data_IF_760605590567
#
_entry.id   IF_760605590567
#
_cell.length_a   1.000
_cell.length_b   1.000
_cell.length_c   1.000
_cell.angle_alpha   90.00
_cell.angle_beta   90.00
_cell.angle_gamma   90.00
#
_symmetry.space_group_name_H-M   'P 1'
#
loop_
_entity.id
_entity.type
_entity.pdbx_description
1 polymer ?
#
# COMPACT_ATOMS: atom_id res chain seq x y z
N UNK A 1 13.21 -15.84 -14.07
CA UNK A 1 13.50 -14.56 -14.23
C UNK A 1 14.95 -14.33 -13.52
N UNK A 2 14.66 -14.67 -12.29
CA UNK A 2 15.92 -14.63 -11.42
C UNK A 2 16.49 -12.98 -10.83
N UNK A 3 14.79 -12.27 -10.61
CA UNK A 3 14.49 -11.04 -10.52
C UNK A 3 14.93 -10.78 -8.20
N UNK A 4 15.87 -10.17 -8.17
CA UNK A 4 15.94 -10.01 -6.57
C UNK A 4 15.40 -9.35 -6.19
N UNK A 5 14.55 -8.82 -6.22
CA UNK A 5 13.73 -7.63 -5.61
C UNK A 5 12.27 -7.59 -5.75
N UNK A 6 11.20 -7.75 -6.05
CA UNK A 6 9.28 -6.46 -6.50
C UNK A 6 9.99 -5.22 -5.52
N UNK A 7 9.45 -4.28 -6.42
CA UNK A 7 8.99 -2.75 -5.84
C UNK A 7 7.71 -2.63 -6.51
N UNK A 8 6.19 -2.31 -6.46
CA UNK A 8 5.42 -2.10 -6.74
C UNK A 8 5.22 -0.37 -6.46
N UNK A 9 4.91 0.27 -7.43
CA UNK A 9 4.69 1.85 -7.01
C UNK A 9 3.49 2.35 -7.65
N UNK A 10 2.76 2.75 -7.25
CA UNK A 10 1.37 3.72 -7.10
C UNK A 10 0.79 4.83 -6.40
N UNK A 11 -0.72 4.57 -6.59
CA UNK A 11 -1.13 5.61 -5.97
C UNK A 11 -2.75 5.30 -4.91
N UNK A 12 -2.90 5.79 -3.86
CA UNK A 12 -3.98 5.00 -2.96
C UNK A 12 -4.68 5.48 -1.95
N UNK A 13 -5.68 5.33 -1.99
CA UNK A 13 -6.76 6.22 -0.99
C UNK A 13 -6.13 6.10 0.92
N UNK A 14 -6.27 7.17 1.52
CA UNK A 14 -5.69 7.40 2.55
C UNK A 14 -6.82 6.98 3.75
N UNK A 15 -6.85 5.57 4.44
CA UNK A 15 -7.82 5.33 5.62
C UNK A 15 -7.31 6.13 6.82
N UNK A 16 -6.41 6.50 6.86
CA UNK A 16 -5.93 7.36 8.55
C UNK A 16 -6.50 9.08 7.91
N UNK A 17 -6.76 9.54 9.35
CA UNK A 17 -7.11 10.83 8.84
C UNK A 17 -5.99 11.86 9.27
N UNK A 18 -4.37 11.34 9.72
CA UNK A 18 -3.00 12.26 9.45
C UNK A 18 -2.33 12.10 8.20
N UNK A 19 -2.64 11.13 7.84
CA UNK A 19 -1.78 10.43 6.36
C UNK A 19 -2.45 11.42 5.17
N UNK A 20 -1.63 12.67 4.76
CA UNK A 20 -2.30 13.52 3.75
C UNK A 20 -2.24 13.20 2.43
N UNK A 21 -3.08 13.98 1.65
CA UNK A 21 -2.63 14.01 -0.18
C UNK A 21 -1.60 13.82 -0.45
N UNK A 22 -0.89 13.32 -1.35
CA UNK A 22 0.45 13.50 -1.63
C UNK A 22 1.52 12.97 -0.37
N UNK A 23 1.40 12.53 0.53
CA UNK A 23 2.29 11.81 1.44
C UNK A 23 2.16 10.37 0.70
N UNK A 24 3.54 9.86 1.30
CA UNK A 24 4.41 8.06 0.70
C UNK A 24 3.40 7.63 2.36
N UNK A 25 3.32 6.59 1.30
CA UNK A 25 3.11 5.22 2.68
C UNK A 25 3.62 4.02 1.98
N UNK A 26 4.77 3.65 2.93
CA UNK A 26 5.72 1.93 2.54
C UNK A 26 5.01 1.07 3.10
N UNK A 27 4.85 0.07 2.67
CA UNK A 27 4.15 -0.70 3.06
C UNK A 27 5.19 -1.57 4.29
N UNK A 28 5.11 -1.60 5.67
CA UNK A 28 5.54 -2.80 6.83
C UNK A 28 4.95 -4.14 6.59
N UNK A 29 3.28 -3.86 5.64
CA UNK A 29 2.85 -5.79 5.26
C UNK A 29 1.55 -5.20 4.74
N UNK A 30 1.30 -5.64 3.76
CA UNK A 30 0.34 -6.14 2.84
C UNK A 30 -0.59 -7.35 2.88
N UNK A 31 -2.19 -6.98 2.82
CA UNK A 31 -2.81 -8.02 2.89
C UNK A 31 -4.62 -7.47 2.09
N UNK A 32 -5.47 -8.71 1.86
CA UNK A 32 -6.61 -8.42 1.16
C UNK A 32 -7.74 -8.13 2.20
N UNK A 33 -7.90 -6.81 1.60
CA UNK A 33 -9.39 -6.03 2.38
C UNK A 33 -10.63 -7.02 2.20
N UNK A 34 -11.05 -7.56 1.16
CA UNK A 34 -11.97 -7.83 0.55
C UNK A 34 -12.05 -9.51 0.29
N UNK A 35 -11.18 -10.36 0.88
CA UNK A 35 -11.07 -11.53 1.27
C UNK A 35 -11.42 -12.08 2.36
N UNK A 36 -12.67 -13.32 2.23
CA UNK A 36 -13.52 -13.56 3.04
C UNK A 36 -14.07 -14.54 3.04
N UNK A 37 -13.36 -15.82 3.81
CA UNK A 37 -13.48 -17.35 4.02
C UNK A 37 -13.81 -17.60 5.60
N UNK A 38 -14.50 -16.22 6.31
CA UNK A 38 -14.74 -16.42 7.86
C UNK A 38 -15.92 -17.35 7.43
N UNK A 39 -16.98 -17.97 7.12
CA UNK A 39 -17.56 -19.09 6.78
C UNK A 39 -16.62 -20.41 6.65
N UNK A 40 -15.98 -20.77 6.41
CA UNK A 40 -14.69 -21.83 6.54
C UNK A 40 -13.78 -21.81 8.13
N UNK A 41 -13.97 -20.35 9.30
CA UNK A 41 -13.23 -20.28 10.01
C UNK A 41 -11.51 -19.91 10.27
N UNK A 42 -11.89 -18.95 8.78
CA UNK A 42 -10.82 -18.78 8.40
C UNK A 42 -10.32 -17.10 8.87
N UNK A 43 -9.65 -16.21 9.74
CA UNK A 43 -9.92 -14.63 10.07
C UNK A 43 -10.36 -14.12 8.43
N UNK A 44 -10.51 -12.76 8.83
CA UNK A 44 -11.64 -12.01 7.61
C UNK A 44 -9.55 -11.34 6.81
N UNK A 45 -9.58 -11.76 5.51
CA UNK A 45 -8.33 -11.00 5.07
C UNK A 45 -7.60 -12.54 4.67
N UNK A 46 -7.52 -13.92 5.14
CA UNK A 46 -6.92 -13.98 5.06
C UNK A 46 -6.93 -15.29 3.75
N UNK A 47 -6.14 -15.74 2.93
CA UNK A 47 -6.65 -16.22 2.28
C UNK A 47 -6.06 -17.95 2.76
N UNK A 48 -7.36 -19.08 2.20
CA UNK A 48 -7.52 -19.85 2.58
C UNK A 48 -5.95 -20.86 2.04
N UNK A 49 -6.20 -21.85 3.00
CA UNK A 49 -4.66 -22.84 3.08
C UNK A 49 -3.44 -21.86 3.23
N UNK A 50 -3.40 -20.81 3.28
CA UNK A 50 -2.03 -19.93 3.71
C UNK A 50 -1.88 -19.92 5.40
N UNK A 51 -0.63 -20.05 5.89
CA UNK A 51 -0.08 -19.76 7.34
C UNK A 51 -0.10 -18.78 7.51
N UNK A 52 -0.38 -17.43 6.76
CA UNK A 52 -0.33 -15.81 7.19
C UNK A 52 -1.74 -15.32 6.87
N UNK A 53 -1.76 -14.08 7.49
CA UNK A 53 -2.65 -13.17 7.18
C UNK A 53 -2.32 -11.91 6.35
N UNK A 54 -0.89 -11.47 6.61
CA UNK A 54 -0.76 -10.34 5.54
C UNK A 54 0.76 -11.07 5.58
N UNK A 55 1.34 -10.17 4.55
CA UNK A 55 2.93 -10.49 3.44
C UNK A 55 3.46 -9.09 4.26
N UNK A 56 4.38 -9.67 4.78
CA UNK A 56 5.65 -8.75 5.20
C UNK A 56 6.35 -8.46 4.37
N UNK A 57 6.49 -6.69 4.55
CA UNK A 57 7.55 -6.19 3.05
C UNK A 57 9.14 -6.46 3.99
N UNK A 58 9.52 -6.57 2.80
CA UNK A 58 11.33 -6.72 3.06
C UNK A 58 11.64 -5.53 4.09
N UNK A 59 12.47 -5.36 5.00
CA UNK A 59 12.79 -4.26 6.08
C UNK A 59 14.24 -4.03 5.32
N UNK A 60 14.70 -4.56 4.32
CA UNK A 60 15.45 -3.27 3.88
C UNK A 60 15.26 -2.35 2.61
N UNK A 61 14.24 -3.17 1.91
CA UNK A 61 13.66 -2.42 1.43
C UNK A 61 13.00 -0.97 1.88
N UNK A 62 12.38 -1.75 3.08
CA UNK A 62 11.56 -0.44 3.58
C UNK A 62 12.39 0.45 3.70
N UNK A 63 13.43 0.04 4.80
CA UNK A 63 14.78 1.58 5.22
C UNK A 63 15.24 2.18 4.00
N UNK A 64 15.72 1.91 2.94
CA UNK A 64 15.69 2.05 1.82
C UNK A 64 15.04 3.40 0.93
N UNK A 65 13.63 2.55 1.18
CA UNK A 65 12.54 3.72 0.91
C UNK A 65 12.58 4.83 1.88
N UNK A 66 12.07 4.61 2.69
CA UNK A 66 12.21 5.44 3.47
C UNK A 66 13.61 6.33 3.25
N UNK A 67 14.82 5.91 3.25
CA UNK A 67 15.43 6.83 3.32
C UNK A 67 15.84 7.91 2.01
N UNK A 68 15.16 7.45 0.76
CA UNK A 68 15.21 7.73 -0.64
C UNK A 68 14.22 9.23 -0.35
N UNK A 69 12.59 8.90 0.42
CA UNK A 69 12.12 9.44 0.63
C UNK A 69 12.09 11.26 1.20
N UNK A 70 13.16 10.73 2.40
CA UNK A 70 13.74 11.97 3.04
C UNK A 70 14.57 12.37 2.58
N UNK A 71 15.91 12.06 1.31
CA UNK A 71 16.37 12.68 0.26
C UNK A 71 15.18 13.52 -0.65
N UNK A 72 14.53 12.88 -1.58
CA UNK A 72 13.83 13.50 -2.16
C UNK A 72 12.82 14.19 -2.52
N UNK A 73 12.02 13.88 -1.24
CA UNK A 73 10.60 13.96 -1.03
C UNK A 73 10.79 14.66 0.41
N UNK A 74 11.64 15.63 1.03
CA UNK A 74 11.94 16.17 2.54
C UNK A 74 10.30 16.78 3.12
N UNK A 75 9.63 17.46 2.21
CA UNK A 75 8.64 18.55 2.57
C UNK A 75 7.25 17.33 2.17
N UNK A 76 6.99 16.23 2.37
CA UNK A 76 6.14 15.02 2.00
C UNK A 76 6.18 14.44 3.17
N UNK A 77 5.42 14.19 3.91
CA UNK A 77 4.68 13.42 5.06
C UNK A 77 5.46 12.17 4.48
N UNK A 78 6.08 10.90 5.56
CA UNK A 78 6.72 9.32 4.74
C UNK A 78 6.02 8.73 5.76
N UNK A 79 4.98 8.08 5.70
CA UNK A 79 4.25 6.87 6.89
C UNK A 79 4.72 5.50 6.40
N UNK A 80 5.42 5.02 7.51
CA UNK A 80 5.39 2.99 7.47
C UNK A 80 4.27 2.57 7.86
N UNK A 81 3.20 1.29 7.05
CA UNK A 81 2.40 0.81 7.74
C UNK A 81 1.85 -0.03 6.71
N UNK A 82 0.47 -0.77 7.35
CA UNK A 82 -0.23 -1.33 6.45
C UNK A 82 -1.06 -1.37 5.11
N UNK A 83 -0.56 -1.71 3.95
CA UNK A 83 -1.48 -1.24 2.62
C UNK A 83 -2.68 -2.64 2.69
N UNK A 84 -3.62 -1.72 2.85
CA UNK A 84 -4.77 -3.17 2.40
C UNK A 84 -5.19 -3.10 0.66
N UNK A 85 -5.28 -3.91 -0.28
CA UNK A 85 -5.97 -4.33 -1.32
C UNK A 85 -7.73 -4.93 -1.40
N UNK A 86 -7.97 -4.91 -2.76
CA UNK A 86 -9.34 -4.98 -3.22
C UNK A 86 -10.05 -4.80 -4.64
N UNK A 87 -10.74 -5.45 -4.94
CA UNK A 87 -10.83 -5.19 -6.23
C UNK A 87 -11.78 -4.35 -6.61
N UNK A 88 -11.83 -2.72 -5.36
CA UNK A 88 -12.90 -1.80 -5.80
C UNK A 88 -12.28 -0.70 -5.41
N UNK A 89 -12.50 0.50 -5.91
CA UNK A 89 -12.18 1.60 -5.68
C UNK A 89 -13.32 2.37 -4.64
N UNK A 90 -12.05 2.55 -3.86
CA UNK A 90 -13.06 3.13 -2.26
C UNK A 90 -13.11 4.55 -2.26
N UNK A 91 -14.39 4.68 -2.04
CA UNK A 91 -15.11 6.24 -2.57
C UNK A 91 -16.35 6.21 -1.42
N UNK A 92 -16.52 5.55 -0.19
CA UNK A 92 -17.60 5.80 0.54
C UNK A 92 -17.25 5.29 2.18
N UNK A 93 -17.27 6.44 2.59
CA UNK A 93 -16.79 6.94 4.02
C UNK A 93 -17.92 5.40 5.07
N UNK A 94 -18.22 4.90 4.91
CA UNK A 94 -19.06 3.59 5.75
C UNK A 94 -18.22 2.50 5.51
N UNK A 95 -17.81 2.12 4.18
CA UNK A 95 -16.93 1.31 3.48
C UNK A 95 -15.22 1.60 4.04
N UNK A 96 -14.93 2.54 3.66
CA UNK A 96 -13.76 3.22 4.77
C UNK A 96 -13.67 2.82 6.44
N UNK A 97 -14.49 3.09 6.79
CA UNK A 97 -14.30 3.09 8.50
C UNK A 97 -14.77 1.29 8.60
N UNK A 98 -15.20 0.89 7.99
CA UNK A 98 -15.52 -0.59 8.17
C UNK A 98 -14.14 -1.67 7.64
N UNK A 99 -13.59 -0.86 6.84
CA UNK A 99 -11.71 -1.46 6.52
C UNK A 99 -10.80 -1.34 7.43
N UNK A 100 -11.00 0.05 7.76
CA UNK A 100 -10.17 0.48 8.70
C UNK A 100 -10.29 0.34 10.28
N UNK A 101 -11.60 -0.34 10.70
CA UNK A 101 -11.44 -0.75 11.83
C UNK A 101 -10.91 -2.68 12.04
N UNK A 102 -11.07 -3.15 10.81
CA UNK A 102 -10.75 -4.77 10.48
C UNK A 102 -9.41 -4.64 10.35
N UNK A 103 -8.59 -3.73 9.84
CA UNK A 103 -7.39 -4.07 9.45
C UNK A 103 -6.11 -3.19 9.76
N UNK A 104 -6.51 -1.81 10.34
CA UNK A 104 -5.69 -0.79 10.77
C UNK A 104 -4.96 -0.48 9.53
N UNK A 105 -5.18 -0.01 8.85
CA UNK A 105 -4.65 -0.11 7.22
C UNK A 105 -4.33 1.04 7.41
N UNK A 106 -3.38 1.80 6.64
CA UNK A 106 -2.99 3.00 6.26
C UNK A 106 -3.26 3.50 4.97
N UNK A 107 -3.73 2.48 3.80
CA UNK A 107 -3.75 3.02 2.64
C UNK A 107 -4.50 1.94 2.22
N UNK A 108 -5.32 1.98 1.03
CA UNK A 108 -6.34 0.93 0.17
C UNK A 108 -6.00 1.68 -1.40
N UNK A 109 -5.80 0.24 -1.80
CA UNK A 109 -5.82 0.24 -3.18
C UNK A 109 -6.09 -1.03 -3.59
N UNK A 110 -5.28 -1.44 -5.03
CA UNK A 110 -6.62 -2.80 -6.04
C UNK A 110 -5.02 -3.68 -6.24
N UNK A 111 -3.67 -3.79 -6.11
CA UNK A 111 -2.82 -4.46 -6.51
C UNK A 111 -2.14 -5.44 -5.64
N UNK A 112 -1.62 -4.50 -4.60
CA UNK A 112 -0.67 -4.59 -3.71
C UNK A 112 -0.31 -5.84 -3.14
N UNK A 113 -1.43 -6.23 -2.40
CA UNK A 113 -1.89 -7.82 -1.97
C UNK A 113 -1.52 -9.14 -3.18
N UNK A 114 -2.12 -8.94 -4.17
CA UNK A 114 -1.50 -9.72 -5.23
C UNK A 114 -0.51 -9.99 -5.22
N UNK A 115 0.17 -8.65 -5.55
CA UNK A 115 1.78 -8.49 -5.86
C UNK A 115 2.44 -9.56 -4.79
N UNK A 116 2.28 -9.20 -3.51
CA UNK A 116 2.63 -9.03 -1.99
C UNK A 116 2.44 -10.67 -1.96
N UNK A 117 1.61 -11.54 -2.27
CA UNK A 117 1.50 -12.89 -2.58
C UNK A 117 1.86 -13.22 -3.03
N UNK A 118 2.50 -12.91 -4.77
CA UNK A 118 3.03 -13.92 -5.41
C UNK A 118 4.25 -13.92 -5.35
N UNK A 119 4.93 -12.53 -5.26
CA UNK A 119 6.23 -11.97 -4.25
C UNK A 119 6.46 -13.04 -3.00
N UNK A 120 5.66 -13.37 -1.84
CA UNK A 120 5.71 -14.25 -0.65
C UNK A 120 5.84 -15.53 -1.38
N UNK A 121 5.30 -16.21 -2.55
CA UNK A 121 5.01 -17.42 -2.81
C UNK A 121 6.05 -17.95 -3.44
N UNK A 122 7.31 -17.20 -3.99
CA UNK A 122 8.20 -17.22 -4.55
C UNK A 122 9.12 -17.07 -3.93
N UNK A 123 8.92 -16.15 -2.84
CA UNK A 123 10.58 -15.77 -1.49
C UNK A 123 11.18 -15.17 -2.31
N UNK A 124 10.63 -14.06 -3.13
CA UNK A 124 11.33 -13.19 -3.28
C UNK A 124 10.96 -11.81 -2.44
N UNK A 125 11.57 -11.09 -1.84
CA UNK A 125 11.80 -9.72 -1.06
C UNK A 125 10.80 -8.65 -1.52
N UNK A 126 10.43 -8.16 -1.33
CA UNK A 126 9.21 -6.94 -1.65
C UNK A 126 8.86 -5.78 -0.69
N UNK A 127 8.58 -4.58 -1.51
CA UNK A 127 7.62 -3.31 -0.92
C UNK A 127 7.32 -3.15 -1.99
N UNK A 128 5.63 -2.48 -1.16
CA UNK A 128 4.78 -1.61 -1.90
C UNK A 128 4.47 -0.11 -1.40
N UNK A 129 4.77 0.71 -2.37
CA UNK A 129 4.84 1.84 -2.26
C UNK A 129 3.91 2.99 -2.89
N UNK A 130 2.80 3.34 -1.79
CA UNK A 130 1.72 4.65 -2.51
C UNK A 130 2.04 5.85 -2.49
N UNK A 131 1.55 6.60 -3.05
CA UNK A 131 1.38 8.39 -3.02
C UNK A 131 0.22 8.24 -2.80
N UNK A 132 -0.01 9.10 -1.79
CA UNK A 132 -2.20 9.26 -1.83
C UNK A 132 -2.45 10.18 -2.76
N UNK A 133 -3.44 9.79 -3.20
CA UNK A 133 -4.24 10.70 -4.56
C UNK A 133 -5.42 11.18 -3.68
N UNK A 134 -5.91 10.84 -2.81
CA UNK A 134 -7.68 10.74 -2.17
C UNK A 134 -7.39 10.26 -1.07
N UNK A 135 -8.36 10.71 0.21
CA UNK A 135 -9.09 9.76 1.40
C UNK A 135 -9.55 8.77 1.31
N UNK A 136 -10.03 8.10 0.54
CA UNK A 136 -10.87 6.84 0.32
C UNK A 136 -12.37 7.32 0.61
N UNK A 137 -13.09 8.37 1.09
CA UNK A 137 -14.12 8.62 1.43
C UNK A 137 -14.93 9.60 0.26
N UNK A 138 -15.95 9.80 1.01
CA UNK A 138 -17.41 10.36 -0.60
C UNK A 138 -16.76 11.86 -1.04
N UNK A 139 -15.38 12.37 -0.90
CA UNK A 139 -14.66 13.30 -1.99
C UNK A 139 -13.51 12.66 -2.50
N UNK A 140 -13.12 11.43 -2.33
CA UNK A 140 -12.06 10.45 -3.40
C UNK A 140 -12.89 10.70 -4.77
N UNK A 141 -13.94 10.89 -5.44
CA UNK A 141 -13.90 10.89 -7.23
C UNK A 141 -13.46 12.18 -7.12
N UNK A 142 -13.75 13.57 -6.50
CA UNK A 142 -13.18 14.58 -7.02
C UNK A 142 -11.67 14.88 -6.60
N UNK A 143 -11.34 14.17 -5.38
CA UNK A 143 -9.57 14.38 -5.26
C UNK A 143 -8.79 13.43 -6.03
N UNK A 144 -9.02 12.21 -6.33
CA UNK A 144 -8.13 11.47 -7.39
C UNK A 144 -7.94 11.84 -8.55
N UNK A 145 -8.44 12.58 -9.29
CA UNK A 145 -8.38 13.42 -10.56
C UNK A 145 -7.70 14.29 -10.77
N UNK A 146 -7.49 15.01 -9.37
CA UNK A 146 -7.25 16.82 -8.99
C UNK A 146 -5.52 16.18 -8.07
N UNK A 147 -5.64 15.23 -7.49
CA UNK A 147 -4.10 14.88 -7.16
C UNK A 147 -3.11 13.70 -7.85
N UNK A 148 -3.83 12.66 -8.91
CA UNK A 148 -3.18 11.87 -9.53
C UNK A 148 -1.79 12.23 -9.73
N UNK A 149 -2.04 13.45 -10.63
CA UNK A 149 -0.38 13.79 -11.52
C UNK A 149 0.52 14.11 -10.74
N UNK A 150 0.21 14.83 -9.29
CA UNK A 150 1.18 15.36 -8.12
C UNK A 150 1.61 14.15 -7.28
N UNK A 151 0.60 12.63 -7.16
CA UNK A 151 1.13 11.59 -6.60
C UNK A 151 2.29 10.67 -7.75
N UNK A 152 1.76 10.74 -9.03
CA UNK A 152 2.71 10.19 -10.15
C UNK A 152 3.72 11.09 -10.28
N UNK A 153 4.16 11.55 -9.83
CA UNK A 153 4.99 12.94 -10.31
C UNK A 153 6.35 12.25 -8.50
N UNK A 154 6.08 12.41 -7.52
CA UNK A 154 6.04 12.14 -6.22
C UNK A 154 6.94 10.91 -6.56
N UNK A 155 6.16 9.36 -6.77
CA UNK A 155 6.24 8.50 -6.56
C UNK A 155 7.32 7.94 -7.82
N UNK A 156 7.75 8.53 -9.01
CA UNK A 156 8.67 8.41 -10.00
C UNK A 156 9.75 8.96 -9.44
N UNK A 157 10.25 10.23 -8.54
CA UNK A 157 11.26 10.43 -7.99
C UNK A 157 11.57 9.64 -7.16
N UNK A 158 10.88 9.07 -6.14
CA UNK A 158 11.07 8.26 -5.16
C UNK A 158 11.56 6.93 -5.65
N UNK A 159 11.04 6.35 -6.76
CA UNK A 159 11.15 5.26 -7.47
C UNK A 159 12.79 5.46 -8.20
N UNK A 160 13.33 6.90 -8.71
CA UNK A 160 14.38 6.59 -9.21
C UNK A 160 15.55 6.56 -8.00
N UNK A 161 15.16 7.09 -7.11
CA UNK A 161 16.37 7.39 -6.47
C UNK A 161 16.40 6.09 -5.35
N UNK A 162 15.24 5.51 -5.07
CA UNK A 162 15.33 4.00 -4.21
C UNK A 162 16.22 2.90 -4.91
N UNK A 163 15.80 2.84 -6.58
CA UNK A 163 16.42 2.34 -7.12
C UNK A 163 17.81 2.42 -8.01
N UNK A 164 18.51 3.43 -7.21
CA UNK A 164 19.77 3.79 -7.79
C UNK A 164 20.72 3.14 -5.93
N UNK A 165 19.50 2.68 -5.09
CA UNK A 165 20.42 2.31 -3.59
C UNK A 165 20.37 0.91 -3.82
N UNK A 166 19.58 -0.08 -4.57
CA UNK A 166 19.74 -1.38 -4.18
C UNK A 166 20.75 -2.21 -5.27
#
# INVERSE_FOLDING_TARGET
FGVDYVINTGIAGSLKAEINIADIVISSDVLHHDMDASGFGYPLGQIPRMDVLSFEADKHLVDIAKEACAKVLPEIGTHIGRVVSGDQFISDKAVKERISANFDGYCTEMEGAAIAQAAYLNKVPFVILRAISDKADDSATMDYPTFEKQAIENSVKLLKELVGQI
#
